data_IF_097011599984
#
_entry.id   IF_097011599984
#
_cell.length_a   1.000
_cell.length_b   1.000
_cell.length_c   1.000
_cell.angle_alpha   90.00
_cell.angle_beta   90.00
_cell.angle_gamma   90.00
#
_symmetry.space_group_name_H-M   'P 1'
#
loop_
_entity.id
_entity.type
_entity.pdbx_description
1 polymer ?
#
# COMPACT_ATOMS: atom_id res chain seq x y z
N UNK A 1 -16.56 -53.88 -14.28
CA UNK A 1 -15.84 -52.35 -13.38
C UNK A 1 -14.72 -51.76 -14.01
N UNK A 2 -14.24 -52.21 -14.66
CA UNK A 2 -13.54 -50.98 -15.84
C UNK A 2 -14.35 -50.43 -16.96
N UNK A 3 -15.96 -50.32 -16.85
CA UNK A 3 -16.25 -49.19 -18.02
C UNK A 3 -17.46 -48.22 -17.28
N UNK A 4 -17.83 -48.39 -15.36
CA UNK A 4 -18.61 -47.35 -14.55
C UNK A 4 -16.83 -46.13 -14.14
N UNK A 5 -15.87 -46.45 -14.29
CA UNK A 5 -14.85 -45.63 -13.80
C UNK A 5 -14.05 -44.94 -15.34
N UNK A 6 -14.27 -44.89 -16.55
CA UNK A 6 -14.01 -44.83 -17.47
C UNK A 6 -15.46 -43.48 -17.64
N UNK A 7 -16.52 -43.66 -17.55
CA UNK A 7 -17.96 -42.80 -17.18
C UNK A 7 -17.82 -41.68 -16.68
N UNK A 8 -17.40 -42.23 -15.46
CA UNK A 8 -17.43 -40.98 -14.15
C UNK A 8 -16.15 -39.87 -14.53
N UNK A 9 -14.91 -40.40 -14.93
CA UNK A 9 -14.18 -39.18 -15.39
C UNK A 9 -14.40 -38.73 -16.61
N UNK A 10 -15.28 -39.10 -17.25
CA UNK A 10 -15.28 -38.46 -18.47
C UNK A 10 -16.93 -37.53 -18.10
N UNK A 11 -17.96 -37.66 -17.01
CA UNK A 11 -19.30 -36.98 -16.66
C UNK A 11 -18.28 -35.69 -15.34
N UNK A 12 -17.07 -36.09 -14.97
CA UNK A 12 -16.38 -34.95 -14.35
C UNK A 12 -15.54 -34.16 -15.26
N UNK A 13 -15.16 -34.95 -15.92
CA UNK A 13 -14.43 -33.79 -17.48
C UNK A 13 -15.10 -33.05 -17.59
N UNK A 14 -16.64 -33.29 -18.03
CA UNK A 14 -18.00 -32.66 -18.30
C UNK A 14 -18.48 -31.72 -17.68
N UNK A 15 -18.83 -32.39 -16.33
CA UNK A 15 -19.00 -31.12 -15.32
C UNK A 15 -17.90 -30.16 -14.84
N UNK A 16 -16.26 -30.09 -15.41
CA UNK A 16 -15.26 -29.25 -15.12
C UNK A 16 -15.54 -28.39 -16.42
N UNK A 17 -16.48 -28.63 -17.57
CA UNK A 17 -16.60 -27.63 -18.81
C UNK A 17 -18.01 -26.96 -18.58
N UNK A 18 -18.53 -27.16 -17.51
CA UNK A 18 -19.91 -26.48 -17.12
C UNK A 18 -19.29 -25.39 -16.75
N UNK A 19 -18.57 -23.90 -17.14
CA UNK A 19 -18.06 -23.12 -16.47
C UNK A 19 -19.63 -22.62 -15.53
N UNK A 20 -19.79 -22.45 -14.73
CA UNK A 20 -20.79 -21.33 -14.53
C UNK A 20 -20.53 -19.53 -14.67
N UNK A 21 -21.41 -19.37 -15.47
CA UNK A 21 -21.55 -17.99 -15.64
C UNK A 21 -20.57 -16.81 -14.86
N UNK A 22 -19.58 -16.39 -15.85
CA UNK A 22 -18.82 -15.48 -15.18
C UNK A 22 -19.14 -14.26 -14.07
N UNK A 23 -20.43 -14.74 -13.24
CA UNK A 23 -20.97 -13.42 -12.60
C UNK A 23 -20.19 -12.59 -11.69
N UNK A 24 -18.98 -13.03 -11.13
CA UNK A 24 -17.99 -12.32 -10.45
C UNK A 24 -17.13 -11.15 -11.61
N UNK A 25 -16.84 -11.98 -12.80
CA UNK A 25 -16.22 -10.72 -14.03
C UNK A 25 -17.26 -9.70 -14.12
N UNK A 26 -18.66 -10.34 -14.27
CA UNK A 26 -19.30 -9.09 -14.29
C UNK A 26 -19.76 -8.36 -13.43
N UNK A 27 -19.79 -8.51 -12.03
CA UNK A 27 -19.43 -7.66 -11.04
C UNK A 27 -18.49 -6.74 -10.90
N UNK A 28 -17.29 -7.05 -11.20
CA UNK A 28 -16.17 -6.40 -11.15
C UNK A 28 -15.99 -5.39 -12.52
N UNK A 29 -16.82 -5.90 -13.39
CA UNK A 29 -17.21 -4.87 -14.97
C UNK A 29 -17.87 -3.43 -13.79
N UNK A 30 -19.20 -3.78 -13.65
CA UNK A 30 -19.55 -2.85 -13.06
C UNK A 30 -19.40 -2.06 -11.86
N UNK A 31 -18.47 -2.78 -10.78
CA UNK A 31 -17.81 -1.83 -9.74
C UNK A 31 -17.16 -0.84 -10.46
N UNK A 32 -15.84 -1.37 -11.37
CA UNK A 32 -14.99 -0.40 -12.11
C UNK A 32 -15.77 0.71 -13.15
N UNK A 33 -16.74 0.15 -13.97
CA UNK A 33 -17.65 1.31 -14.12
C UNK A 33 -17.72 2.42 -13.41
N UNK A 34 -18.38 1.86 -12.59
CA UNK A 34 -18.76 2.98 -11.00
C UNK A 34 -17.81 3.69 -10.62
N UNK A 35 -16.02 2.46 -10.10
CA UNK A 35 -15.11 3.69 -9.94
C UNK A 35 -14.80 4.65 -10.93
N UNK A 36 -14.21 4.16 -12.17
CA UNK A 36 -14.06 4.87 -13.00
C UNK A 36 -15.01 6.22 -13.82
N UNK A 37 -16.38 6.22 -13.55
CA UNK A 37 -17.50 7.26 -13.30
C UNK A 37 -17.13 8.30 -12.36
N UNK A 38 -16.96 7.71 -11.20
CA UNK A 38 -16.64 8.83 -9.71
C UNK A 38 -15.70 9.12 -10.41
N UNK A 39 -14.39 8.95 -10.38
CA UNK A 39 -13.06 9.38 -10.66
C UNK A 39 -13.10 10.95 -11.41
N UNK A 40 -13.77 10.23 -12.98
CA UNK A 40 -13.95 10.93 -14.10
C UNK A 40 -14.58 12.50 -13.33
N UNK A 41 -16.26 12.05 -12.85
CA UNK A 41 -16.61 13.11 -11.68
C UNK A 41 -16.32 13.91 -10.90
N UNK A 42 -15.28 13.55 -10.02
CA UNK A 42 -14.35 13.87 -9.47
C UNK A 42 -13.28 15.04 -9.88
N UNK A 43 -12.72 15.18 -10.87
CA UNK A 43 -12.04 15.17 -12.14
C UNK A 43 -12.37 16.79 -12.92
N UNK A 44 -14.29 16.35 -13.16
CA UNK A 44 -14.84 17.51 -14.00
C UNK A 44 -14.75 17.98 -12.80
N UNK A 45 -15.87 17.88 -11.98
CA UNK A 45 -15.83 18.86 -10.47
C UNK A 45 -15.13 19.58 -9.98
N UNK A 46 -13.78 19.12 -9.95
CA UNK A 46 -12.22 20.09 -9.75
C UNK A 46 -12.09 20.92 -10.77
N UNK A 47 -12.47 20.79 -12.20
CA UNK A 47 -12.17 21.49 -13.29
C UNK A 47 -13.39 22.90 -13.20
N UNK A 48 -14.27 22.21 -12.88
CA UNK A 48 -15.78 23.18 -12.63
C UNK A 48 -15.44 24.13 -11.55
N UNK A 49 -15.31 23.42 -10.06
CA UNK A 49 -15.05 24.56 -9.21
C UNK A 49 -13.68 25.64 -9.06
N UNK A 50 -12.44 24.85 -9.93
CA UNK A 50 -11.35 25.47 -9.62
C UNK A 50 -11.49 26.84 -10.84
N UNK A 51 -11.58 26.53 -12.19
CA UNK A 51 -11.59 26.89 -13.10
C UNK A 51 -12.66 27.79 -13.84
N UNK A 52 -13.88 26.90 -13.63
CA UNK A 52 -15.11 27.44 -13.94
C UNK A 52 -15.81 27.02 -15.19
N UNK A 53 -14.67 26.20 -16.38
CA UNK A 53 -14.24 25.46 -16.80
C UNK A 53 -14.10 23.67 -17.27
N UNK A 54 -14.71 23.41 -18.62
CA UNK A 54 -14.08 21.69 -18.29
C UNK A 54 -13.24 21.75 -19.50
N UNK A 55 -12.20 21.36 -19.24
CA UNK A 55 -11.39 20.94 -20.64
C UNK A 55 -11.24 19.28 -20.62
N UNK A 56 -11.29 19.42 -22.48
CA UNK A 56 -11.94 18.21 -22.97
C UNK A 56 -10.56 17.17 -23.14
N UNK A 57 -9.29 17.72 -22.86
CA UNK A 57 -8.07 17.02 -22.85
C UNK A 57 -7.81 16.18 -21.81
N UNK A 58 -8.44 16.82 -20.30
CA UNK A 58 -7.92 16.23 -19.14
C UNK A 58 -8.63 15.09 -19.19
N UNK A 59 -10.20 15.47 -19.67
CA UNK A 59 -11.21 14.00 -19.69
C UNK A 59 -10.54 12.65 -20.19
N UNK A 60 -10.16 13.26 -21.97
CA UNK A 60 -9.46 12.43 -22.58
C UNK A 60 -8.70 11.17 -21.91
N UNK A 61 -7.27 11.96 -20.94
CA UNK A 61 -5.95 11.65 -20.62
C UNK A 61 -7.29 10.83 -19.61
N UNK A 62 -7.84 11.28 -18.59
CA UNK A 62 -8.70 10.19 -17.64
C UNK A 62 -9.37 8.98 -18.03
N UNK A 63 -9.92 9.30 -19.47
CA UNK A 63 -10.40 7.88 -20.27
C UNK A 63 -9.49 6.73 -20.68
N UNK A 64 -8.14 7.41 -21.13
CA UNK A 64 -6.68 6.76 -21.60
C UNK A 64 -6.40 5.56 -20.07
N UNK A 65 -6.39 6.58 -19.03
CA UNK A 65 -6.44 5.73 -17.69
C UNK A 65 -7.66 4.70 -17.42
N UNK A 66 -8.62 5.03 -17.54
CA UNK A 66 -10.04 3.88 -17.50
C UNK A 66 -9.99 2.87 -18.32
N UNK A 67 -9.31 3.01 -19.40
CA UNK A 67 -9.35 1.92 -20.77
C UNK A 67 -8.03 0.89 -20.31
N UNK A 68 -6.95 1.63 -19.92
CA UNK A 68 -5.65 0.67 -19.25
C UNK A 68 -6.67 0.16 -18.27
N UNK A 69 -7.39 0.17 -17.14
CA UNK A 69 -8.00 -0.36 -16.18
C UNK A 69 -8.75 -1.31 -16.51
N UNK A 70 -9.34 -1.06 -17.55
CA UNK A 70 -10.36 -1.91 -18.03
C UNK A 70 -9.65 -3.17 -19.23
N UNK A 71 -8.50 -2.86 -19.69
CA UNK A 71 -7.50 -3.46 -20.28
C UNK A 71 -7.23 -4.68 -19.39
N UNK A 72 -6.56 -4.44 -17.98
CA UNK A 72 -6.17 -5.02 -17.22
C UNK A 72 -7.39 -6.17 -16.39
N UNK A 73 -9.04 -5.70 -16.41
CA UNK A 73 -10.19 -5.90 -16.38
C UNK A 73 -9.98 -7.36 -17.23
N UNK A 74 -9.83 -7.21 -18.96
CA UNK A 74 -9.90 -8.11 -19.93
C UNK A 74 -8.86 -8.79 -19.47
N UNK A 75 -7.56 -8.44 -19.01
CA UNK A 75 -6.79 -9.64 -19.36
C UNK A 75 -7.51 -10.56 -17.83
N UNK A 76 -7.45 -10.35 -16.61
CA UNK A 76 -8.16 -10.73 -15.82
C UNK A 76 -9.20 -11.56 -16.12
N UNK A 77 -10.35 -10.99 -17.00
CA UNK A 77 -11.21 -12.54 -17.58
C UNK A 77 -10.74 -13.52 -18.36
N UNK A 78 -9.67 -13.69 -19.48
CA UNK A 78 -9.23 -14.73 -19.76
C UNK A 78 -8.41 -15.23 -18.87
N UNK A 79 -7.04 -14.34 -18.49
CA UNK A 79 -5.81 -15.04 -17.48
C UNK A 79 -6.01 -15.57 -15.88
N UNK A 80 -6.86 -15.16 -15.31
CA UNK A 80 -7.27 -14.72 -13.84
C UNK A 80 -8.72 -15.02 -13.58
N UNK A 81 -9.69 -15.72 -14.09
CA UNK A 81 -11.23 -15.60 -13.87
C UNK A 81 -11.84 -15.75 -12.63
N UNK A 82 -11.02 -16.20 -11.53
CA UNK A 82 -11.47 -16.71 -10.63
C UNK A 82 -11.38 -15.38 -9.31
N UNK A 83 -10.32 -14.86 -9.94
CA UNK A 83 -9.81 -13.67 -8.78
C UNK A 83 -10.90 -12.98 -8.28
N UNK A 84 -10.81 -11.64 -7.28
CA UNK A 84 -11.52 -11.50 -6.46
C UNK A 84 -11.82 -9.77 -7.06
N UNK A 85 -13.78 -9.72 -7.20
CA UNK A 85 -14.03 -8.86 -7.73
C UNK A 85 -13.70 -7.42 -7.34
N UNK A 86 -13.45 -6.98 -6.26
CA UNK A 86 -13.85 -5.84 -5.56
C UNK A 86 -11.99 -5.30 -5.49
N UNK A 87 -11.00 -6.37 -5.36
CA UNK A 87 -9.38 -5.35 -5.37
C UNK A 87 -9.11 -4.57 -6.27
N UNK A 88 -9.64 -4.76 -7.66
CA UNK A 88 -9.30 -3.86 -8.85
C UNK A 88 -10.36 -2.51 -9.20
N UNK A 89 -11.52 -2.43 -8.91
CA UNK A 89 -12.22 -1.48 -8.71
C UNK A 89 -12.05 -0.49 -7.72
N UNK A 90 -11.30 -1.07 -6.15
CA UNK A 90 -11.40 -0.26 -5.64
C UNK A 90 -10.22 0.76 -5.67
N UNK A 91 -9.02 -0.31 -5.59
CA UNK A 91 -7.50 0.10 -6.35
C UNK A 91 -7.75 1.03 -7.02
N UNK A 92 -8.32 1.14 -8.14
CA UNK A 92 -8.83 2.20 -9.74
C UNK A 92 -9.21 3.31 -8.90
N UNK A 93 -10.17 2.97 -8.51
CA UNK A 93 -10.98 4.38 -7.63
C UNK A 93 -10.40 5.44 -7.10
N UNK A 94 -9.32 4.83 -5.94
CA UNK A 94 -8.35 4.96 -5.01
C UNK A 94 -7.37 5.78 -5.69
N UNK A 95 -7.20 5.43 -7.29
CA UNK A 95 -6.03 6.32 -7.65
C UNK A 95 -6.98 7.41 -8.26
N UNK A 96 -7.66 7.37 -9.18
CA UNK A 96 -8.45 8.04 -9.16
C UNK A 96 -9.01 9.42 -8.62
N UNK A 97 -9.20 9.11 -7.76
CA UNK A 97 -9.59 10.50 -6.40
C UNK A 97 -8.10 11.24 -6.07
N UNK A 98 -7.09 10.27 -6.06
CA UNK A 98 -5.75 10.71 -6.09
C UNK A 98 -5.04 11.80 -7.09
N UNK A 99 -5.29 11.05 -8.02
CA UNK A 99 -5.27 11.97 -9.59
C UNK A 99 -5.91 13.21 -9.84
N UNK A 100 -7.22 13.37 -9.21
CA UNK A 100 -8.07 14.73 -9.14
C UNK A 100 -7.83 15.77 -8.09
N UNK A 101 -7.44 15.00 -6.91
CA UNK A 101 -6.42 16.05 -6.11
C UNK A 101 -5.53 16.42 -6.50
N UNK A 102 -4.62 15.63 -6.65
CA UNK A 102 -3.08 16.33 -7.48
C UNK A 102 -3.37 17.31 -8.33
N UNK A 103 -4.06 16.92 -9.36
CA UNK A 103 -4.13 17.88 -10.30
C UNK A 103 -4.80 19.27 -10.11
N UNK A 104 -6.37 19.07 -8.37
CA UNK A 104 -6.77 20.02 -8.33
C UNK A 104 -5.65 21.25 -7.39
N UNK A 105 -4.41 20.17 -6.99
CA UNK A 105 -3.33 21.07 -6.12
C UNK A 105 -2.23 21.58 -7.20
N UNK A 106 -2.13 20.90 -8.77
CA UNK A 106 -1.48 21.61 -9.75
C UNK A 106 -2.18 23.16 -10.26
N UNK A 107 -3.65 23.54 -10.43
CA UNK A 107 -4.28 24.43 -10.68
C UNK A 107 -4.15 25.22 -9.23
N UNK A 108 -4.19 25.03 -8.16
CA UNK A 108 -3.77 26.07 -7.01
C UNK A 108 -2.44 26.69 -6.94
N UNK A 109 -1.29 25.71 -7.46
CA UNK A 109 -0.16 26.26 -7.57
C UNK A 109 0.32 26.71 -9.02
N UNK A 110 -0.22 26.75 -10.09
CA UNK A 110 -0.12 27.00 -11.13
C UNK A 110 1.06 26.25 -12.23
N UNK A 111 0.97 24.93 -11.84
CA UNK A 111 1.62 24.12 -12.67
C UNK A 111 1.19 23.13 -13.28
N UNK A 112 2.08 23.46 -14.83
CA UNK A 112 1.45 23.22 -16.02
C UNK A 112 2.47 22.39 -16.75
N UNK A 113 2.11 21.37 -17.87
CA UNK A 113 2.63 20.50 -18.32
C UNK A 113 3.83 19.80 -17.42
N UNK A 114 4.72 19.42 -17.70
CA UNK A 114 5.76 18.44 -17.01
C UNK A 114 6.31 18.87 -15.96
N UNK A 115 6.25 19.83 -15.36
CA UNK A 115 6.32 20.73 -14.06
C UNK A 115 4.96 19.71 -12.99
N UNK A 116 3.97 19.84 -13.88
CA UNK A 116 2.69 19.94 -12.73
C UNK A 116 2.97 18.26 -12.29
N UNK A 117 2.44 18.03 -10.75
CA UNK A 117 2.61 16.52 -10.43
C UNK A 117 1.71 15.62 -10.89
N UNK A 118 0.23 16.02 -11.33
CA UNK A 118 -0.74 15.48 -12.12
C UNK A 118 0.17 14.46 -13.22
N UNK A 119 0.39 15.67 -14.02
CA UNK A 119 1.13 15.32 -15.31
C UNK A 119 1.99 13.35 -15.00
N UNK A 120 3.02 13.62 -14.72
CA UNK A 120 4.04 13.12 -14.07
C UNK A 120 3.43 11.33 -13.07
N UNK A 121 2.13 11.89 -12.28
CA UNK A 121 0.76 10.80 -11.95
C UNK A 121 0.57 9.99 -12.75
N UNK A 122 0.01 10.33 -13.84
CA UNK A 122 -0.85 9.94 -14.55
C UNK A 122 0.26 8.92 -15.48
N UNK A 123 1.50 9.67 -15.85
CA UNK A 123 2.63 8.39 -16.62
C UNK A 123 2.73 7.41 -15.57
N UNK A 124 3.55 7.53 -14.62
CA UNK A 124 3.28 6.41 -13.68
C UNK A 124 2.50 5.60 -13.76
N UNK A 125 0.90 6.01 -13.37
CA UNK A 125 -0.44 4.80 -13.65
C UNK A 125 -0.20 4.38 -14.63
N UNK A 126 -0.24 4.99 -15.53
CA UNK A 126 0.16 4.02 -17.07
C UNK A 126 1.11 3.32 -16.80
N UNK A 127 2.28 3.55 -16.07
CA UNK A 127 3.30 2.55 -15.83
C UNK A 127 3.13 1.41 -15.10
N UNK A 128 2.22 1.70 -14.21
CA UNK A 128 2.17 0.59 -13.10
C UNK A 128 0.56 -0.17 -13.36
N UNK A 129 -0.30 0.42 -13.95
CA UNK A 129 -1.42 -0.70 -14.97
C UNK A 129 -0.45 -1.65 -15.97
N UNK A 130 0.19 -1.03 -16.60
CA UNK A 130 0.97 -1.95 -17.92
C UNK A 130 2.42 -2.92 -16.93
N UNK A 131 2.95 -2.47 -15.97
CA UNK A 131 3.26 -3.43 -15.08
C UNK A 131 2.44 -4.43 -14.38
N UNK A 132 1.34 -4.26 -13.63
CA UNK A 132 0.14 -5.43 -12.91
C UNK A 132 -0.49 -5.91 -14.20
N UNK A 133 -0.39 -5.92 -15.62
CA UNK A 133 -1.03 -6.75 -16.59
C UNK A 133 0.07 -7.54 -17.10
N UNK A 134 1.58 -6.93 -17.01
CA UNK A 134 2.75 -7.71 -17.06
C UNK A 134 2.76 -9.09 -16.41
N UNK A 135 2.05 -8.53 -14.92
CA UNK A 135 3.04 -9.16 -13.98
C UNK A 135 1.56 -10.39 -13.52
N UNK A 136 0.32 -9.68 -14.25
CA UNK A 136 -0.64 -10.81 -13.88
C UNK A 136 -0.85 -12.17 -15.38
N UNK A 137 -0.08 -11.59 -16.42
CA UNK A 137 0.30 -12.59 -17.90
C UNK A 137 1.31 -13.46 -17.39
N UNK A 138 2.69 -13.06 -17.05
CA UNK A 138 3.95 -13.46 -16.48
C UNK A 138 3.69 -14.67 -15.54
N UNK A 139 2.61 -13.46 -14.59
CA UNK A 139 3.20 -14.44 -12.93
C UNK A 139 1.46 -15.88 -13.03
N UNK A 140 1.90 -16.90 -13.71
CA UNK A 140 0.96 -17.84 -13.72
C UNK A 140 0.88 -18.58 -12.23
N UNK A 141 1.61 -19.22 -11.64
CA UNK A 141 1.45 -19.38 -10.82
C UNK A 141 2.28 -18.81 -9.69
N UNK A 142 1.80 -17.76 -8.53
CA UNK A 142 2.63 -17.74 -7.47
C UNK A 142 3.53 -18.04 -6.34
N UNK A 143 3.23 -19.87 -6.43
CA UNK A 143 3.90 -20.63 -5.93
C UNK A 143 5.67 -20.38 -6.06
N UNK A 144 5.47 -20.51 -7.40
CA UNK A 144 6.91 -19.90 -7.94
C UNK A 144 7.90 -19.35 -6.78
N UNK A 145 7.12 -18.31 -6.94
CA UNK A 145 7.78 -17.23 -5.47
C UNK A 145 8.61 -17.76 -4.55
N UNK A 146 8.41 -18.21 -4.19
CA UNK A 146 8.51 -19.52 -3.05
C UNK A 146 10.05 -20.55 -2.98
N UNK A 147 9.96 -20.62 -4.09
CA UNK A 147 11.74 -21.03 -4.91
C UNK A 147 12.38 -20.38 -4.62
N UNK A 148 12.07 -18.60 -4.90
CA UNK A 148 13.54 -17.93 -4.78
C UNK A 148 13.49 -17.21 -3.51
N UNK A 149 12.62 -17.38 -2.34
CA UNK A 149 12.74 -16.85 -1.08
C UNK A 149 14.08 -16.03 -0.47
N UNK A 150 15.13 -16.82 -0.54
CA UNK A 150 16.35 -15.63 -0.33
C UNK A 150 16.87 -14.99 -0.95
N UNK A 151 16.49 -15.22 -2.69
CA UNK A 151 16.71 -14.41 -3.78
C UNK A 151 15.92 -13.13 -3.43
N UNK A 152 14.51 -13.08 -3.13
CA UNK A 152 14.06 -12.24 -2.73
C UNK A 152 13.95 -11.81 -1.43
N UNK A 153 14.84 -12.03 -0.58
CA UNK A 153 15.33 -11.31 0.70
C UNK A 153 16.62 -10.70 0.03
N UNK A 154 17.80 -11.14 -0.53
CA UNK A 154 19.17 -10.52 -0.62
C UNK A 154 18.36 -9.00 -1.54
N UNK A 155 17.71 -9.48 -2.38
CA UNK A 155 17.13 -8.15 -3.49
C UNK A 155 16.48 -7.24 -2.67
N UNK A 156 15.76 -7.46 -2.17
CA UNK A 156 14.92 -6.36 -0.99
C UNK A 156 16.09 -5.92 0.00
N UNK A 157 16.64 -6.36 0.65
CA UNK A 157 18.15 -5.62 1.06
C UNK A 157 19.02 -4.84 0.08
N UNK A 158 18.75 -5.15 -0.71
CA UNK A 158 19.74 -4.41 -2.17
C UNK A 158 19.36 -3.20 -2.60
N UNK A 159 18.11 -3.06 -2.69
CA UNK A 159 17.25 -2.11 -2.70
C UNK A 159 16.95 -1.23 -2.10
N UNK A 160 17.15 -1.81 -0.52
CA UNK A 160 17.90 -0.41 0.57
C UNK A 160 18.59 0.15 0.95
N UNK A 161 19.95 -0.61 0.20
CA UNK A 161 21.32 0.05 0.20
C UNK A 161 21.58 0.92 -0.99
N UNK A 162 20.24 0.57 -2.29
CA UNK A 162 20.89 1.56 -3.35
C UNK A 162 20.83 2.88 -3.20
N UNK A 163 20.31 3.36 -2.54
CA UNK A 163 20.62 4.95 -2.48
C UNK A 163 21.71 5.60 -1.67
N UNK A 164 22.82 4.43 -1.23
CA UNK A 164 23.88 4.79 -0.48
C UNK A 164 25.06 4.80 -2.15
N UNK A 165 24.82 3.95 -2.97
CA UNK A 165 25.69 3.60 -4.07
C UNK A 165 26.24 4.94 -4.78
N UNK A 166 27.29 5.48 -4.69
CA UNK A 166 27.96 7.07 -5.21
C UNK A 166 27.53 7.24 -6.60
N UNK A 167 27.00 8.31 -6.67
CA UNK A 167 26.49 8.61 -8.47
C UNK A 167 24.93 8.25 -8.37
N UNK A 168 24.13 7.37 -7.33
CA UNK A 168 22.75 7.20 -7.93
C UNK A 168 22.07 8.16 -6.75
N UNK A 169 22.85 8.77 -5.68
CA UNK A 169 21.83 9.29 -4.61
C UNK A 169 21.97 10.60 -5.04
N UNK A 170 20.64 11.46 -4.69
CA UNK A 170 20.24 12.56 -4.94
C UNK A 170 20.82 13.57 -3.92
N UNK A 171 21.60 14.70 -4.15
CA UNK A 171 22.04 15.33 -3.14
C UNK A 171 21.53 16.24 -2.48
N UNK A 172 21.56 16.76 -1.10
CA UNK A 172 20.62 17.25 -0.43
C UNK A 172 19.32 17.03 -0.15
N UNK A 173 18.99 15.94 -0.22
CA UNK A 173 17.75 15.48 0.26
C UNK A 173 18.16 15.17 1.64
N UNK A 174 16.81 15.81 2.64
CA UNK A 174 16.92 15.36 3.97
C UNK A 174 17.08 13.67 4.37
N UNK A 175 16.25 13.01 3.71
CA UNK A 175 15.90 11.73 3.60
C UNK A 175 16.94 10.74 2.45
N UNK A 176 17.63 9.98 3.14
CA UNK A 176 18.32 9.12 2.38
C UNK A 176 18.08 8.06 1.29
N UNK A 177 16.36 8.51 0.78
CA UNK A 177 15.62 7.34 0.44
C UNK A 177 15.75 7.23 -1.09
N UNK A 178 15.79 8.36 -1.85
CA UNK A 178 15.67 8.42 -3.25
C UNK A 178 17.02 8.29 -4.04
N UNK A 179 16.87 7.69 -4.99
CA UNK A 179 17.81 7.23 -6.48
C UNK A 179 17.47 8.04 -7.76
N UNK A 180 18.20 8.59 -8.52
CA UNK A 180 17.90 9.22 -9.13
C UNK A 180 19.16 8.67 -10.52
N UNK A 181 18.04 8.19 -11.62
CA UNK A 181 18.62 7.59 -12.47
C UNK A 181 18.72 8.80 -14.00
N UNK A 182 19.79 9.25 -14.11
CA UNK A 182 20.36 10.00 -15.35
C UNK A 182 19.70 11.35 -15.02
N UNK A 183 19.20 11.84 -13.86
CA UNK A 183 18.49 13.19 -13.76
C UNK A 183 17.07 13.44 -13.75
N UNK A 184 16.13 12.42 -14.53
CA UNK A 184 15.55 12.63 -15.49
C UNK A 184 14.41 11.59 -14.36
N UNK A 185 14.78 10.98 -14.09
CA UNK A 185 13.61 9.87 -12.82
C UNK A 185 14.16 9.77 -11.15
N UNK A 186 13.72 10.36 -10.49
CA UNK A 186 13.68 10.14 -9.17
C UNK A 186 12.33 8.53 -8.65
N UNK A 187 13.37 7.72 -7.99
CA UNK A 187 12.86 6.51 -7.40
C UNK A 187 12.81 6.25 -6.24
N UNK A 188 12.43 5.56 -5.44
CA UNK A 188 12.41 4.97 -3.93
C UNK A 188 12.57 3.87 -4.24
N UNK A 189 13.54 2.78 -3.42
CA UNK A 189 13.66 1.55 -4.04
C UNK A 189 13.34 0.40 -2.39
N UNK A 190 12.88 1.52 -1.43
CA UNK A 190 12.20 1.02 -0.64
C UNK A 190 11.11 0.63 -0.74
N UNK A 191 9.92 1.06 -1.75
CA UNK A 191 8.70 0.54 -2.08
C UNK A 191 8.62 -0.23 -2.81
N UNK A 192 9.76 -1.03 -3.65
CA UNK A 192 9.93 -1.96 -4.10
C UNK A 192 10.47 -3.30 -3.34
N UNK A 193 11.44 -2.87 -2.33
CA UNK A 193 11.87 -3.54 -1.17
C UNK A 193 10.92 -4.36 -0.01
N UNK A 194 10.18 -3.60 -0.07
CA UNK A 194 8.73 -4.14 1.12
C UNK A 194 8.18 -5.71 -0.19
N UNK A 195 8.00 -5.43 -1.04
CA UNK A 195 7.28 -6.30 -1.81
C UNK A 195 8.36 -7.58 -1.68
N UNK A 196 9.50 -7.61 -2.09
CA UNK A 196 10.69 -8.40 -1.76
C UNK A 196 10.77 -8.54 -0.48
N UNK A 197 10.39 -8.03 0.52
CA UNK A 197 10.77 -8.91 2.06
C UNK A 197 9.34 -8.89 2.55
N UNK A 198 8.36 -8.95 2.06
CA UNK A 198 7.19 -9.79 1.89
C UNK A 198 7.01 -11.04 1.57
N UNK A 199 7.83 -11.40 0.19
CA UNK A 199 7.63 -12.87 -0.16
C UNK A 199 8.91 -13.36 0.95
N UNK A 200 10.23 -12.93 0.96
CA UNK A 200 11.15 -13.32 1.85
C UNK A 200 10.39 -13.75 2.99
N UNK A 201 9.71 -13.04 3.96
CA UNK A 201 9.09 -13.42 5.44
C UNK A 201 8.05 -14.31 4.96
N UNK A 202 7.02 -14.88 4.10
CA UNK A 202 6.35 -15.88 3.72
C UNK A 202 7.62 -16.75 3.52
N UNK A 203 7.85 -17.01 2.92
CA UNK A 203 8.43 -18.06 2.34
C UNK A 203 9.73 -18.51 3.74
N UNK A 204 9.98 -17.94 4.32
CA UNK A 204 11.13 -18.08 5.18
C UNK A 204 10.29 -18.46 7.00
N UNK A 205 9.44 -17.51 6.71
CA UNK A 205 8.59 -18.34 8.18
C UNK A 205 7.12 -19.38 7.83
N UNK A 206 7.28 -19.96 6.47
CA UNK A 206 7.03 -21.18 6.38
C UNK A 206 7.73 -22.25 6.74
N UNK A 207 8.70 -22.01 6.30
CA UNK A 207 10.07 -23.30 6.89
C UNK A 207 10.71 -23.34 7.77
N UNK A 208 10.42 -21.84 8.75
CA UNK A 208 11.14 -22.15 10.03
C UNK A 208 9.64 -22.35 11.07
N UNK A 209 8.23 -22.42 10.66
CA UNK A 209 7.05 -22.38 11.53
C UNK A 209 7.10 -23.35 12.54
N UNK A 210 7.97 -24.70 12.27
CA UNK A 210 7.82 -25.91 13.99
C UNK A 210 8.43 -25.35 14.61
N UNK A 211 10.00 -24.39 14.26
CA UNK A 211 10.66 -24.35 14.92
C UNK A 211 9.45 -22.75 16.31
N UNK A 212 9.12 -22.00 15.65
CA UNK A 212 8.53 -20.68 16.01
C UNK A 212 7.24 -21.55 16.72
N UNK A 213 6.48 -22.42 16.38
CA UNK A 213 6.01 -22.82 17.47
C UNK A 213 6.08 -23.78 18.61
N UNK A 214 7.18 -24.20 18.84
CA UNK A 214 7.55 -24.94 19.07
C UNK A 214 7.14 -24.02 21.01
N UNK A 215 6.68 -25.60 21.90
CA UNK A 215 6.18 -24.89 23.34
C UNK A 215 6.86 -24.44 24.05
N UNK A 216 6.40 -23.10 24.41
CA UNK A 216 7.48 -22.55 25.30
C UNK A 216 6.73 -22.25 26.59
N UNK A 217 7.43 -21.15 27.40
CA UNK A 217 6.60 -21.61 29.23
C UNK A 217 5.02 -20.45 29.14
N UNK A 218 4.52 -20.82 29.95
CA UNK A 218 3.13 -20.48 29.89
C UNK A 218 2.99 -19.45 31.08
N UNK A 219 3.17 -18.11 30.94
CA UNK A 219 2.87 -17.03 32.15
C UNK A 219 1.44 -16.21 31.70
N UNK A 220 0.86 -15.93 32.70
CA UNK A 220 -0.62 -15.03 32.43
C UNK A 220 -1.44 -15.58 31.04
N UNK A 221 -1.12 -17.01 31.27
CA UNK A 221 -2.42 -17.59 30.21
C UNK A 221 -1.80 -17.66 28.78
N UNK A 222 -0.91 -16.69 28.35
CA UNK A 222 0.46 -16.62 27.14
C UNK A 222 0.99 -17.13 27.38
N UNK A 223 1.57 -17.62 25.86
CA UNK A 223 2.55 -18.59 25.60
C UNK A 223 3.49 -18.00 25.12
N UNK A 224 4.95 -18.26 25.79
CA UNK A 224 6.31 -17.01 25.63
C UNK A 224 7.13 -17.78 24.76
N UNK A 225 7.24 -17.21 23.79
CA UNK A 225 8.77 -17.64 22.99
C UNK A 225 9.88 -18.17 23.47
N UNK A 226 10.44 -19.14 23.44
CA UNK A 226 11.69 -19.32 23.64
C UNK A 226 13.01 -18.71 23.39
N UNK A 227 14.04 -18.42 24.08
CA UNK A 227 14.78 -16.95 23.84
C UNK A 227 15.73 -17.35 22.48
N UNK A 228 15.94 -18.75 22.22
CA UNK A 228 16.48 -19.23 20.82
C UNK A 228 15.67 -18.37 19.77
N UNK A 229 13.96 -18.55 19.95
CA UNK A 229 13.04 -18.10 18.98
C UNK A 229 13.62 -16.47 18.66
N UNK A 230 13.71 -15.89 19.73
CA UNK A 230 14.03 -14.63 19.53
C UNK A 230 15.29 -13.93 18.46
N UNK A 231 15.77 -14.63 17.99
CA UNK A 231 17.03 -14.40 17.15
C UNK A 231 16.35 -13.61 15.68
N UNK A 232 15.57 -14.49 14.75
CA UNK A 232 15.12 -14.07 13.72
C UNK A 232 14.28 -12.53 14.04
N UNK A 233 13.85 -12.49 15.13
CA UNK A 233 12.87 -11.14 14.90
C UNK A 233 13.77 -9.96 15.59
N UNK A 234 15.16 -10.16 16.18
CA UNK A 234 15.53 -9.47 16.93
C UNK A 234 16.34 -8.94 15.35
N UNK A 235 17.06 -9.58 14.36
CA UNK A 235 17.55 -9.69 13.20
C UNK A 235 16.82 -8.56 12.46
N UNK A 236 15.38 -8.86 12.06
CA UNK A 236 14.62 -7.57 11.41
C UNK A 236 14.28 -6.60 12.06
N UNK A 237 14.35 -6.74 13.91
CA UNK A 237 14.12 -5.41 14.48
C UNK A 237 15.80 -4.57 14.24
N UNK A 238 16.66 -5.12 14.19
CA UNK A 238 17.91 -4.32 14.14
C UNK A 238 18.27 -3.79 12.49
N UNK A 239 17.79 -4.63 11.58
CA UNK A 239 17.62 -4.03 9.96
C UNK A 239 16.65 -2.72 9.87
N UNK A 240 15.87 -3.27 10.59
CA UNK A 240 14.75 -2.14 10.59
C UNK A 240 14.92 -0.36 11.43
N UNK A 241 15.57 -0.95 13.14
CA UNK A 241 16.62 0.02 13.48
C UNK A 241 17.80 0.78 12.23
N UNK A 242 17.99 -0.16 11.63
CA UNK A 242 19.79 0.37 10.98
C UNK A 242 18.65 0.87 9.61
N UNK A 243 18.28 0.78 8.89
CA UNK A 243 16.90 1.39 8.16
C UNK A 243 16.58 3.23 8.60
N UNK A 244 15.95 3.02 9.74
CA UNK A 244 15.84 4.48 9.98
C UNK A 244 16.83 5.02 11.20
N UNK A 245 18.06 4.67 10.96
CA UNK A 245 19.52 5.09 11.51
C UNK A 245 19.77 6.12 10.28
N UNK A 246 20.60 5.05 9.02
CA UNK A 246 21.07 4.99 8.13
C UNK A 246 20.72 5.94 6.90
N UNK A 247 19.06 5.69 6.47
CA UNK A 247 18.24 6.07 5.61
C UNK A 247 17.48 7.47 6.28
N UNK A 248 17.46 7.34 7.53
CA UNK A 248 16.70 8.83 7.95
C UNK A 248 15.31 8.38 7.98
N UNK A 249 14.78 7.22 7.47
CA UNK A 249 13.16 6.91 6.82
C UNK A 249 12.38 6.33 8.61
N UNK A 250 12.12 6.68 9.19
CA UNK A 250 11.35 6.47 10.48
C UNK A 250 9.66 5.13 9.96
N UNK A 251 9.15 5.44 8.90
CA UNK A 251 7.92 5.24 8.29
C UNK A 251 8.30 3.84 7.47
N UNK A 252 9.73 3.83 6.68
CA UNK A 252 10.01 2.67 6.27
C UNK A 252 10.31 0.93 7.35
N UNK A 253 11.25 1.86 7.79
CA UNK A 253 11.68 0.82 9.09
C UNK A 253 10.47 0.29 9.69
N UNK A 254 9.65 1.07 10.24
CA UNK A 254 8.48 1.06 10.87
C UNK A 254 7.38 0.00 10.68
N UNK A 255 7.13 0.21 9.61
CA UNK A 255 6.55 -0.38 7.71
C UNK A 255 6.97 -2.16 7.97
N UNK A 256 8.28 -1.88 7.60
CA UNK A 256 9.08 -3.48 7.40
C UNK A 256 8.82 -4.35 8.60
N UNK A 257 9.04 -3.46 9.76
CA UNK A 257 8.92 -4.38 11.30
C UNK A 257 8.01 -4.83 11.26
N UNK A 258 6.48 -4.23 10.95
CA UNK A 258 5.43 -4.09 11.79
C UNK A 258 4.95 -5.28 10.59
N UNK A 259 5.08 -5.39 9.60
CA UNK A 259 5.06 -6.47 8.83
C UNK A 259 4.89 -7.59 8.76
N UNK A 260 6.62 -7.68 9.48
CA UNK A 260 7.16 -9.20 9.91
C UNK A 260 6.60 -9.63 11.17
N UNK A 261 6.01 -8.70 12.14
CA UNK A 261 5.52 -9.20 13.46
C UNK A 261 4.21 -9.42 12.60
N UNK A 262 3.14 -8.75 12.25
CA UNK A 262 2.26 -9.48 11.71
C UNK A 262 2.11 -11.19 11.24
N UNK A 263 3.00 -10.61 9.93
CA UNK A 263 2.86 -12.30 9.18
C UNK A 263 3.50 -13.14 10.47
N UNK A 264 4.41 -12.87 11.66
CA UNK A 264 4.77 -14.13 11.94
C UNK A 264 3.50 -14.59 12.96
N UNK A 265 2.85 -13.70 13.85
CA UNK A 265 1.37 -14.02 14.18
C UNK A 265 0.44 -14.58 13.47
N UNK A 266 -0.07 -14.06 11.97
CA UNK A 266 -0.60 -14.95 11.00
C UNK A 266 0.21 -16.55 10.98
N UNK A 267 1.55 -16.61 11.35
CA UNK A 267 2.06 -17.97 10.93
C UNK A 267 2.24 -19.00 12.09
N UNK A 268 2.40 -18.17 13.37
CA UNK A 268 2.12 -19.11 14.72
C UNK A 268 1.14 -19.14 15.31
N UNK A 269 -0.24 -18.07 15.34
CA UNK A 269 -1.10 -17.78 16.13
C UNK A 269 -0.79 -17.47 17.55
N UNK A 270 0.34 -16.88 17.90
CA UNK A 270 0.41 -16.46 18.95
C UNK A 270 1.12 -15.13 19.12
N UNK A 271 -0.58 -14.77 20.37
CA UNK A 271 -0.46 -13.42 20.52
C UNK A 271 0.90 -12.48 21.70
N UNK A 272 1.53 -13.57 22.11
CA UNK A 272 3.15 -12.90 22.65
C UNK A 272 3.98 -12.18 21.49
N UNK A 273 4.05 -12.51 20.47
CA UNK A 273 4.58 -12.41 18.95
C UNK A 273 4.29 -11.05 18.50
N UNK A 274 3.18 -10.15 18.82
CA UNK A 274 2.78 -8.57 18.91
C UNK A 274 2.78 -8.61 19.94
N UNK A 275 2.80 -8.94 21.28
CA UNK A 275 3.80 -7.96 22.26
C UNK A 275 4.79 -7.89 22.75
N UNK A 276 5.88 -8.19 22.21
CA UNK A 276 7.16 -8.69 21.99
C UNK A 276 8.26 -7.53 20.59
N UNK A 277 6.86 -7.44 19.86
CA UNK A 277 6.77 -6.29 18.62
C UNK A 277 6.73 -5.01 18.99
N UNK A 278 5.30 -5.46 19.36
CA UNK A 278 5.06 -3.64 20.69
C UNK A 278 6.21 -3.35 21.46
N UNK A 279 6.75 -4.33 22.13
CA UNK A 279 7.54 -3.86 22.89
C UNK A 279 8.88 -3.08 22.58
N UNK A 280 9.40 -4.22 21.76
CA UNK A 280 10.53 -3.93 20.24
C UNK A 280 10.80 -2.23 20.20
N UNK A 281 9.63 -1.98 19.75
CA UNK A 281 8.83 -0.85 19.15
C UNK A 281 9.16 0.43 19.98
N UNK A 282 8.63 0.17 20.98
CA UNK A 282 9.12 1.20 21.93
C UNK A 282 10.30 1.05 22.35
N UNK A 283 11.02 0.41 22.70
CA UNK A 283 12.40 0.70 22.65
C UNK A 283 13.01 1.29 22.25
N UNK A 284 12.79 0.77 20.63
CA UNK A 284 13.68 1.46 19.72
C UNK A 284 13.06 2.37 19.63
N UNK A 285 11.97 2.94 19.53
CA UNK A 285 11.32 4.73 19.88
C UNK A 285 12.41 5.32 21.30
N UNK A 286 12.50 4.87 22.12
CA UNK A 286 13.26 5.25 23.09
C UNK A 286 14.40 5.74 22.94
N UNK A 287 15.16 4.32 22.58
CA UNK A 287 16.55 4.40 22.38
C UNK A 287 16.49 5.60 21.04
N UNK A 288 15.67 5.78 20.02
CA UNK A 288 16.01 6.67 18.81
C UNK A 288 15.83 7.60 18.79
N UNK A 289 15.05 8.14 19.84
CA UNK A 289 14.33 9.71 20.50
C UNK A 289 15.70 10.74 21.40
N UNK A 290 17.04 9.48 22.26
CA UNK A 290 17.69 10.24 22.53
C UNK A 290 18.96 9.75 21.92
N UNK A 291 18.88 9.30 20.81
CA UNK A 291 20.41 9.41 19.71
C UNK A 291 20.33 10.01 18.33
N UNK A 292 19.30 10.33 17.78
CA UNK A 292 19.00 10.72 17.14
C UNK A 292 17.92 12.24 16.78
N UNK A 293 18.56 13.06 16.17
CA UNK A 293 17.96 14.36 16.74
C UNK A 293 16.86 14.71 15.84
N UNK A 294 16.78 14.18 14.38
CA UNK A 294 15.73 14.06 13.51
C UNK A 294 14.63 13.14 14.07
N UNK A 295 14.48 12.11 14.96
CA UNK A 295 13.66 11.20 15.40
C UNK A 295 12.40 12.33 16.70
N UNK A 296 13.89 13.18 17.53
CA UNK A 296 13.17 13.87 18.65
C UNK A 296 12.96 14.90 18.06
N UNK A 297 13.34 15.76 16.92
CA UNK A 297 12.26 17.01 16.69
C UNK A 297 11.07 16.19 16.28
N UNK A 298 10.70 14.74 15.36
CA UNK A 298 9.77 14.84 15.35
C UNK A 298 8.55 14.73 16.11
N UNK A 299 9.25 14.25 17.37
CA UNK A 299 8.03 13.83 18.86
C UNK A 299 7.97 15.39 19.32
N UNK A 300 8.83 16.33 19.20
CA UNK A 300 8.59 17.74 19.49
C UNK A 300 7.56 18.20 19.01
N UNK A 301 7.36 17.85 17.70
CA UNK A 301 6.48 18.82 17.04
C UNK A 301 5.23 17.95 16.54
N UNK A 302 5.40 16.66 16.99
CA UNK A 302 4.21 15.78 17.52
C UNK A 302 3.53 16.40 19.02
N UNK A 303 4.36 16.90 20.05
CA UNK A 303 3.85 17.09 21.18
C UNK A 303 3.15 18.81 21.31
N UNK A 304 4.53 19.66 21.05
CA UNK A 304 4.51 20.75 20.88
C UNK A 304 4.14 21.30 19.91
N UNK A 305 3.16 20.90 19.08
CA UNK A 305 2.99 21.65 17.95
C UNK A 305 2.37 22.81 17.40
N UNK A 306 1.53 23.44 18.42
CA UNK A 306 1.26 24.92 18.56
C UNK A 306 1.93 26.20 19.31
N UNK A 307 3.24 25.50 19.94
CA UNK A 307 4.27 26.16 20.25
C UNK A 307 5.07 27.62 19.46
N UNK A 308 5.02 28.86 19.97
CA UNK A 308 5.36 29.86 18.98
C UNK A 308 6.38 29.51 17.75
N UNK A 309 7.07 29.01 18.57
CA UNK A 309 9.09 28.34 17.52
C UNK A 309 8.53 27.33 16.59
N UNK A 310 7.59 26.61 17.15
CA UNK A 310 7.23 25.45 15.62
C UNK A 310 6.09 26.21 14.72
N UNK A 311 5.43 26.99 15.33
CA UNK A 311 4.52 27.57 14.42
C UNK A 311 4.78 28.52 13.50
N UNK A 312 6.37 29.44 13.48
CA UNK A 312 6.70 29.97 12.17
C UNK A 312 6.83 29.58 11.33
N UNK A 313 6.31 29.64 9.65
CA UNK A 313 6.69 29.15 8.98
C UNK A 313 8.12 28.75 8.40
N UNK A 314 8.84 29.03 8.87
CA UNK A 314 10.47 28.29 9.08
C UNK A 314 11.03 26.90 10.40
N UNK A 315 9.28 27.24 10.87
CA UNK A 315 8.93 26.21 11.72
C UNK A 315 8.86 24.58 11.67
N UNK A 316 9.25 23.77 12.03
CA UNK A 316 8.94 22.21 11.66
C UNK A 316 7.22 21.82 11.58
N UNK A 317 6.91 22.34 12.98
CA UNK A 317 5.34 22.52 12.78
C UNK A 317 4.84 23.00 12.17
N UNK A 318 4.67 23.87 11.00
CA UNK A 318 3.81 24.60 10.49
C UNK A 318 3.18 23.61 9.50
N UNK A 319 4.06 22.70 8.52
CA UNK A 319 3.31 22.15 7.61
C UNK A 319 2.13 21.06 8.19
N UNK A 320 2.50 20.66 9.67
CA UNK A 320 0.97 19.46 10.14
C UNK A 320 0.15 20.69 10.48
N UNK A 321 0.61 21.81 10.97
CA UNK A 321 -0.70 22.89 11.75
C UNK A 321 -1.20 23.26 10.34
N UNK A 322 -0.68 23.16 9.18
CA UNK A 322 -1.72 24.01 8.06
C UNK A 322 -2.63 22.53 7.44
N UNK A 323 -1.99 21.45 7.47
CA UNK A 323 -2.68 20.05 7.71
C UNK A 323 -4.14 20.20 8.25
N UNK A 324 -3.95 20.52 9.42
CA UNK A 324 -4.97 20.51 10.52
C UNK A 324 -5.78 21.41 9.96
N UNK A 325 -5.66 22.80 9.57
CA UNK A 325 -6.29 23.59 9.65
C UNK A 325 -6.66 23.30 8.18
N UNK A 326 -7.11 22.44 7.04
CA UNK A 326 -7.13 21.87 6.28
C UNK A 326 -8.40 21.38 6.65
N UNK A 327 -8.13 20.50 7.10
CA UNK A 327 -9.07 19.31 8.51
C UNK A 327 -10.65 20.21 8.68
N UNK A 328 -9.88 21.39 9.31
CA UNK A 328 -10.80 21.90 10.27
C UNK A 328 -11.67 22.70 9.36
N UNK A 329 -11.09 23.38 8.27
CA UNK A 329 -11.59 23.78 7.33
C UNK A 329 -13.11 23.43 6.25
N UNK A 330 -12.64 22.11 6.34
CA UNK A 330 -13.58 21.13 5.38
C UNK A 330 -14.62 20.88 6.50
N UNK A 331 -14.51 20.69 7.42
CA UNK A 331 -15.53 20.72 8.59
C UNK A 331 -16.24 18.85 7.81
N UNK A 332 -17.88 18.88 8.60
CA UNK A 332 -18.17 17.60 8.00
C UNK A 332 -18.40 17.22 6.69
N UNK A 333 -19.08 18.29 5.73
CA UNK A 333 -19.31 18.07 4.47
C UNK A 333 -17.79 18.65 3.64
N UNK A 334 -17.07 19.22 4.00
CA UNK A 334 -16.05 19.96 2.62
C UNK A 334 -16.29 20.97 1.91
N UNK A 335 -15.49 21.80 1.73
CA UNK A 335 -16.02 22.78 1.58
C UNK A 335 -16.15 23.01 -0.48
N UNK A 336 -16.60 21.59 -1.00
CA UNK A 336 -16.55 21.38 -1.93
C UNK A 336 -15.36 21.37 -2.89
N UNK A 337 -15.43 20.61 -4.33
CA UNK A 337 -14.42 20.56 -5.42
C UNK A 337 -14.17 21.46 -6.12
N UNK A 338 -12.37 21.46 -5.58
CA UNK A 338 -12.08 23.19 -6.30
C UNK A 338 -11.83 24.00 -5.39
N UNK A 339 -12.85 24.01 -4.57
CA UNK A 339 -13.36 25.23 -3.67
C UNK A 339 -12.41 25.80 -2.05
N UNK A 340 -11.40 24.33 -1.95
CA UNK A 340 -10.38 24.22 -0.45
C UNK A 340 -8.99 24.86 -1.17
N UNK A 341 -8.11 25.36 -0.28
CA UNK A 341 -6.58 26.12 -0.53
C UNK A 341 -5.63 25.21 -0.23
N UNK A 342 -5.38 24.18 -1.15
CA UNK A 342 -4.31 22.85 -1.21
C UNK A 342 -3.00 23.61 -1.01
N UNK A 343 -2.87 24.72 -1.59
CA UNK A 343 -1.72 25.80 -1.70
C UNK A 343 -1.23 25.96 -0.34
N UNK A 344 -1.87 26.31 0.22
CA UNK A 344 -1.05 26.87 1.70
C UNK A 344 -0.47 25.44 2.42
N UNK A 345 -0.98 24.39 2.84
CA UNK A 345 -0.39 23.56 2.68
C UNK A 345 0.94 22.99 2.19
N UNK A 346 2.19 22.79 2.66
CA UNK A 346 3.23 22.38 2.32
C UNK A 346 3.36 20.79 1.82
N UNK A 347 4.10 20.57 0.92
CA UNK A 347 3.48 18.69 0.19
C UNK A 347 2.63 18.31 0.29
N UNK A 348 1.32 19.37 0.42
CA UNK A 348 0.19 19.09 0.23
C UNK A 348 -0.44 17.87 -0.85
N UNK A 349 -0.18 17.42 -1.96
CA UNK A 349 0.73 16.44 -2.92
C UNK A 349 0.81 15.06 -2.79
N UNK A 350 1.89 15.02 -2.02
CA UNK A 350 2.64 13.80 -0.97
C UNK A 350 1.80 13.67 0.18
N UNK A 351 2.56 13.91 1.31
CA UNK A 351 2.44 13.62 2.77
C UNK A 351 1.36 14.12 3.19
N UNK A 352 0.34 15.05 2.78
CA UNK A 352 -0.73 16.21 3.28
C UNK A 352 -2.03 15.89 2.22
N UNK A 353 -1.72 14.82 1.14
CA UNK A 353 -2.99 14.47 0.25
C UNK A 353 -3.92 14.39 1.06
N UNK A 354 -4.28 13.40 2.23
CA UNK A 354 -5.08 12.92 3.08
C UNK A 354 -5.76 14.75 3.48
N UNK A 355 -5.40 15.59 4.17
CA UNK A 355 -5.83 16.59 4.74
C UNK A 355 -5.98 17.46 3.73
N UNK A 356 -5.70 17.65 2.38
CA UNK A 356 -6.56 18.34 1.31
C UNK A 356 -7.30 17.87 0.25
N UNK A 357 -7.40 16.55 0.67
CA UNK A 357 -8.89 15.91 -0.17
C UNK A 357 -10.11 16.04 0.99
N UNK A 358 -9.70 15.92 2.66
CA UNK A 358 -10.45 16.34 3.62
C UNK A 358 -11.07 17.64 3.62
N UNK A 359 -10.11 18.57 3.37
CA UNK A 359 -10.57 20.00 2.91
C UNK A 359 -11.89 19.65 2.02
N UNK A 360 -11.74 19.53 0.48
CA UNK A 360 -12.72 19.65 -0.06
C UNK A 360 -13.68 18.40 0.02
N UNK A 361 -13.73 17.19 0.53
CA UNK A 361 -15.14 16.50 0.80
C UNK A 361 -15.20 16.25 2.06
N UNK A 362 -14.99 16.87 2.86
CA UNK A 362 -15.06 17.00 4.40
C UNK A 362 -14.75 15.61 5.16
N UNK A 363 -15.14 15.26 6.36
CA UNK A 363 -14.66 14.56 7.43
C UNK A 363 -15.35 13.02 6.37
N UNK A 364 -16.47 13.24 5.91
CA UNK A 364 -17.82 12.05 5.69
C UNK A 364 -17.26 11.56 4.44
N UNK A 365 -16.77 12.58 3.39
CA UNK A 365 -15.46 11.69 2.01
C UNK A 365 -14.41 11.39 2.59
N UNK A 366 -14.30 12.17 3.41
CA UNK A 366 -12.84 10.63 3.91
C UNK A 366 -12.72 9.75 4.87
N UNK A 367 -13.73 9.73 5.17
CA UNK A 367 -14.45 8.40 6.04
C UNK A 367 -14.77 7.64 4.80
N UNK A 368 -15.75 7.76 4.26
CA UNK A 368 -15.64 6.92 2.90
C UNK A 368 -14.73 6.53 2.34
N UNK A 369 -13.42 7.14 1.81
CA UNK A 369 -12.27 6.88 1.56
C UNK A 369 -11.78 5.78 2.35
N UNK A 370 -11.91 6.13 3.95
CA UNK A 370 -11.20 4.64 4.94
C UNK A 370 -11.57 3.67 4.74
N UNK A 371 -13.10 3.59 4.72
CA UNK A 371 -14.16 2.61 4.28
C UNK A 371 -13.56 1.35 3.15
N UNK A 372 -12.97 2.50 1.97
CA UNK A 372 -12.51 1.69 0.94
C UNK A 372 -11.15 0.91 1.04
N UNK A 373 -10.23 1.57 1.92
CA UNK A 373 -9.12 1.37 2.36
C UNK A 373 -9.19 -0.52 3.17
N UNK A 374 -10.29 -0.02 4.23
CA UNK A 374 -10.57 -0.90 4.73
C UNK A 374 -11.60 -2.41 4.31
N UNK A 375 -12.00 -1.71 3.10
CA UNK A 375 -12.53 -3.05 1.79
C UNK A 375 -11.61 -3.79 1.46
N UNK A 376 -10.76 -2.85 1.41
CA UNK A 376 -9.04 -3.63 0.38
C UNK A 376 -8.63 -4.57 1.11
N UNK A 377 -8.40 -3.72 2.64
CA UNK A 377 -7.10 -4.55 3.17
C UNK A 377 -8.38 -6.36 3.53
N UNK A 378 -9.33 -5.77 3.62
CA UNK A 378 -11.00 -6.96 4.55
C UNK A 378 -9.97 -8.11 3.31
N UNK A 379 -10.52 -7.63 1.86
CA UNK A 379 -10.59 -8.17 0.71
C UNK A 379 -9.14 -9.38 0.62
N UNK A 380 -8.20 -8.58 0.90
CA UNK A 380 -6.82 -8.92 1.16
C UNK A 380 -6.97 -10.02 2.30
N UNK A 381 -7.17 -9.80 3.07
CA UNK A 381 -7.01 -10.66 4.63
C UNK A 381 -8.07 -11.92 3.82
N UNK A 382 -9.60 -12.01 3.67
CA UNK A 382 -10.12 -12.97 3.45
C UNK A 382 -9.19 -13.68 1.84
N UNK A 383 -8.76 -13.38 1.09
CA UNK A 383 -7.73 -13.81 0.01
C UNK A 383 -7.06 -14.77 1.07
N UNK A 384 -5.81 -14.60 1.81
CA UNK A 384 -4.66 -15.22 2.72
C UNK A 384 -5.37 -16.57 3.29
N UNK A 385 -6.42 -15.86 4.15
CA UNK A 385 -7.14 -17.23 5.16
C UNK A 385 -8.13 -18.16 4.50
N UNK A 386 -8.56 -18.27 3.53
CA UNK A 386 -9.27 -18.84 2.63
C UNK A 386 -8.16 -19.45 1.63
N UNK A 387 -6.60 -19.66 1.68
CA UNK A 387 -5.73 -20.29 0.95
C UNK A 387 -6.20 -21.34 2.04
N UNK A 388 -5.31 -22.39 0.85
CA UNK A 388 -4.75 -24.19 1.73
C UNK A 388 -3.43 -23.89 1.71
N UNK A 389 -2.75 -23.12 1.16
CA UNK A 389 -1.39 -22.97 1.13
C UNK A 389 -0.91 -21.67 2.05
N UNK A 390 0.24 -22.37 2.70
CA UNK A 390 0.64 -21.57 3.81
C UNK A 390 1.52 -20.75 3.61
N UNK A 391 2.20 -20.63 2.12
CA UNK A 391 2.87 -19.20 1.72
C UNK A 391 1.78 -18.28 1.02
N UNK A 392 1.26 -18.67 0.17
CA UNK A 392 0.08 -17.80 -0.22
C UNK A 392 -0.74 -17.16 0.89
N UNK A 393 -1.26 -17.66 1.95
CA UNK A 393 -1.90 -17.26 3.14
C UNK A 393 -1.09 -16.13 4.00
N UNK A 394 0.13 -16.49 4.11
CA UNK A 394 1.36 -15.42 4.47
C UNK A 394 1.68 -14.36 3.97
N UNK A 395 1.99 -14.60 2.08
CA UNK A 395 2.34 -13.66 1.49
C UNK A 395 0.87 -12.58 1.15
N UNK A 396 -0.21 -13.17 0.89
CA UNK A 396 -1.28 -12.11 0.95
C UNK A 396 -1.80 -11.27 2.09
N UNK A 397 -1.93 -11.82 2.86
CA UNK A 397 -1.92 -11.09 4.62
C UNK A 397 -0.84 -10.21 4.66
N UNK A 398 0.40 -10.41 4.75
CA UNK A 398 1.46 -9.90 4.87
C UNK A 398 1.33 -8.42 3.73
N UNK A 399 0.73 -8.47 2.62
CA UNK A 399 0.74 -7.49 1.79
C UNK A 399 -0.31 -6.79 1.72
N UNK A 400 -1.83 -7.04 2.29
CA UNK A 400 -2.77 -6.23 3.12
C UNK A 400 -2.66 -5.74 3.95
N UNK A 401 -1.73 -6.49 5.16
CA UNK A 401 -1.23 -5.60 6.36
C UNK A 401 -0.30 -4.46 5.84
N UNK A 402 0.37 -4.63 5.25
CA UNK A 402 1.53 -3.52 4.98
C UNK A 402 0.58 -2.19 4.03
N UNK A 403 -0.91 -2.16 3.24
CA UNK A 403 -1.66 -1.14 2.73
C UNK A 403 -2.10 -0.78 4.03
N UNK A 404 -2.49 -1.99 5.34
CA UNK A 404 -3.15 -1.16 6.23
C UNK A 404 -2.62 -0.18 6.81
N UNK A 405 -1.34 -1.07 7.57
CA UNK A 405 -0.50 -0.13 8.23
C UNK A 405 -0.09 1.00 7.76
N UNK A 406 0.61 1.03 6.78
CA UNK A 406 1.19 2.78 5.54
C UNK A 406 -0.46 3.39 6.04
N UNK A 407 -1.52 3.42 5.35
CA UNK A 407 -2.62 4.10 5.98
C UNK A 407 -2.70 4.43 7.13
N UNK A 408 -2.82 3.54 8.19
CA UNK A 408 -2.63 4.00 9.56
C UNK A 408 -1.74 4.83 10.05
N UNK A 409 -0.41 4.61 9.63
CA UNK A 409 0.98 5.32 9.58
C UNK A 409 0.53 6.66 8.93
N UNK A 410 0.05 7.04 8.19
CA UNK A 410 -0.08 8.43 7.10
C UNK A 410 -1.00 8.73 7.80
N UNK A 411 -2.34 8.27 7.80
CA UNK A 411 -3.43 9.19 8.87
C UNK A 411 -3.39 9.50 10.18
N UNK A 412 -2.76 8.62 10.83
CA UNK A 412 -2.36 8.88 12.16
C UNK A 412 -1.27 10.01 12.43
N UNK A 413 -0.45 10.29 11.38
CA UNK A 413 0.57 11.57 11.13
C UNK A 413 0.07 12.26 11.41
N UNK A 414 -0.93 12.37 10.14
CA UNK A 414 -1.57 14.01 9.88
C UNK A 414 -2.40 14.36 10.65
N UNK A 415 -3.63 13.67 11.02
CA UNK A 415 -3.83 13.68 12.04
C UNK A 415 -3.56 14.26 13.65
N UNK A 416 -2.57 13.84 13.80
CA UNK A 416 -1.69 13.87 15.38
C UNK A 416 -1.97 12.92 16.36
N UNK A 417 -2.73 11.47 15.78
CA UNK A 417 -2.32 10.34 17.00
C UNK A 417 -0.90 9.74 17.03
N UNK A 418 -0.32 9.87 15.83
CA UNK A 418 1.39 9.32 15.89
C UNK A 418 2.23 10.17 15.47
N UNK A 419 3.09 10.43 16.07
CA UNK A 419 4.61 11.28 15.06
C UNK A 419 4.41 11.11 13.63
N UNK A 420 4.29 12.18 12.50
CA UNK A 420 4.36 12.08 11.51
C UNK A 420 5.86 11.50 10.63
N UNK A 421 5.78 10.39 9.99
CA UNK A 421 6.60 9.41 9.73
C UNK A 421 7.43 9.74 8.22
N UNK A 422 6.52 10.36 7.50
CA UNK A 422 6.92 11.01 6.13
C UNK A 422 6.35 9.85 4.60
N UNK A 423 5.81 8.64 4.78
CA UNK A 423 5.45 7.65 4.28
C UNK A 423 3.97 8.47 3.54
N UNK A 424 4.44 7.65 2.43
CA UNK A 424 2.98 7.93 1.01
C UNK A 424 1.93 7.42 1.48
N UNK A 425 0.38 8.24 1.01
CA UNK A 425 -0.81 7.18 0.89
C UNK A 425 -0.74 6.74 0.12
N UNK A 426 -1.26 4.92 -0.09
CA UNK A 426 -1.44 4.25 -0.82
C UNK A 426 -2.21 4.68 -1.84
N UNK A 427 -1.78 4.65 -3.55
CA UNK A 427 -2.54 4.98 -4.33
C UNK A 427 -3.14 6.41 -4.61
N UNK A 428 -3.54 7.37 -3.20
CA UNK A 428 -3.92 8.56 -3.15
C UNK A 428 -2.64 9.71 -3.79
N UNK A 429 -1.56 8.95 -2.95
CA UNK A 429 -0.67 10.00 -3.38
C UNK A 429 0.11 10.21 -4.41
N UNK A 430 0.94 11.52 -4.45
CA UNK A 430 1.81 11.78 -5.88
C UNK A 430 3.06 10.87 -5.42
N UNK A 431 3.74 9.69 -6.28
CA UNK A 431 4.92 9.01 -5.82
C UNK A 431 4.87 7.72 -7.00
N UNK A 432 5.47 7.92 -7.94
CA UNK A 432 5.91 6.90 -8.88
C UNK A 432 6.53 5.87 -8.48
N UNK A 433 6.89 5.65 -7.72
CA UNK A 433 7.63 4.19 -6.81
C UNK A 433 6.64 3.84 -6.32
N UNK A 434 5.70 4.51 -5.17
CA UNK A 434 4.73 3.96 -4.12
C UNK A 434 3.77 3.37 -5.41
N UNK A 435 3.19 3.90 -5.90
CA UNK A 435 2.21 3.73 -7.05
C UNK A 435 2.25 2.35 -7.71
N UNK A 436 3.88 2.16 -8.20
CA UNK A 436 4.31 0.87 -8.87
C UNK A 436 3.90 0.02 -8.26
N UNK A 437 4.65 -0.40 -6.86
CA UNK A 437 4.85 -0.92 -5.80
C UNK A 437 2.70 -1.48 -5.16
N UNK A 438 1.84 -0.38 -5.24
CA UNK A 438 0.89 -0.59 -4.63
C UNK A 438 0.06 -1.56 -5.76
N UNK A 439 0.42 -1.23 -7.00
CA UNK A 439 0.22 -2.03 -8.24
C UNK A 439 0.26 -3.28 -8.63
N UNK A 440 1.58 -3.51 -8.19
CA UNK A 440 2.08 -5.15 -8.48
C UNK A 440 1.58 -5.94 -7.31
N UNK A 441 1.54 -5.19 -5.54
CA UNK A 441 0.75 -5.53 -4.96
C UNK A 441 -0.81 -5.93 -5.42
N UNK A 442 -1.62 -5.70 -5.71
CA UNK A 442 -2.87 -5.52 -6.92
C UNK A 442 -2.81 -6.82 -7.36
N UNK A 443 -1.94 -6.59 -8.59
CA UNK A 443 -1.49 -7.50 -9.49
C UNK A 443 -1.28 -9.02 -8.68
N UNK A 444 -0.55 -9.18 -7.56
CA UNK A 444 -0.48 -10.38 -6.70
C UNK A 444 -1.39 -10.98 -5.75
N UNK A 445 -2.08 -10.29 -5.41
CA UNK A 445 -3.66 -10.57 -4.52
C UNK A 445 -4.58 -10.86 -5.35
N UNK A 446 -4.76 -10.80 -6.94
CA UNK A 446 -5.35 -11.29 -7.80
C UNK A 446 -4.94 -12.13 -8.39
N UNK A 447 -3.91 -12.42 -8.19
CA UNK A 447 -2.99 -13.92 -8.92
C UNK A 447 -3.34 -14.72 -7.57
N UNK A 448 -2.95 -14.18 -6.44
CA UNK A 448 -3.31 -15.26 -5.11
C UNK A 448 -4.81 -16.04 -5.40
N UNK A 449 -5.37 -14.99 -5.28
CA UNK A 449 -7.30 -15.00 -5.22
C UNK A 449 -7.54 -15.95 -6.02
N UNK A 450 -7.20 -15.92 -7.63
CA UNK A 450 -7.56 -16.60 -8.71
C UNK A 450 -6.91 -18.18 -8.19
N UNK A 451 -6.02 -18.11 -7.80
CA UNK A 451 -5.56 -19.30 -7.36
C UNK A 451 -6.31 -20.35 -6.17
N UNK A 452 -6.11 -19.34 -5.13
CA UNK A 452 -7.39 -20.24 -4.15
C UNK A 452 -9.01 -20.25 -4.32
N UNK A 453 -9.42 -19.47 -5.52
CA UNK A 453 -10.70 -19.33 -5.96
C UNK A 453 -10.87 -20.86 -6.91
N UNK A 454 -9.91 -20.83 -7.55
CA UNK A 454 -10.05 -22.25 -8.48
C UNK A 454 -9.88 -23.47 -8.19
N UNK A 455 -9.45 -23.48 -6.94
CA UNK A 455 -9.50 -25.02 -6.44
C UNK A 455 -10.96 -25.54 -5.94
N UNK A 456 -10.98 -27.04 -5.95
CA UNK A 456 -12.34 -27.24 -5.96
C UNK A 456 -12.09 -27.13 -4.42
N UNK A 457 -13.31 -26.76 -3.87
CA UNK A 457 -13.86 -27.13 -2.73
C UNK A 457 -13.89 -28.53 -2.13
N UNK A 458 -13.03 -29.58 -1.60
CA UNK A 458 -13.46 -30.69 -1.18
C UNK A 458 -14.99 -30.52 0.09
N UNK A 459 -15.56 -30.92 -0.51
CA UNK A 459 -16.94 -31.06 0.31
C UNK A 459 -16.45 -32.08 1.33
N UNK A 460 -16.06 -31.79 2.59
CA UNK A 460 -16.24 -32.71 3.26
C UNK A 460 -17.39 -33.14 3.41
N UNK A 461 -18.51 -34.19 3.74
CA UNK A 461 -19.82 -34.26 3.98
C UNK A 461 -19.79 -34.77 5.33
#
# INVERSE_FOLDING_TARGET
MSADVAADTSVIKALKKIRMPQTQRNREFWLLLFATVISGASLTLVQLGALGLIDPMILAIGGGLAALAFALHIVLRVVASDADPFVLPIATLLTGLGIAMIYRIDIAKSLTGWDAYSTKQLAWTAISLAGAIALVIMLRNYRVLFRYTYIFGLSGILLLLLPFVPGLRIPDANAQVWVSLGGMFAFQPGELAKICLAIFFAGYLVRTRESLMSVGTKVLGITWPRMRELGPVLVVWAISLGIIVIQRDLGTGTLIFGMFVAMLYVATGKTSWVLIGLALVAAGVAVATQILDYVRGRFTNWLFLFDPEQVDPDGAGYQPMQGLFGLAHGGLIGTGWGQGRPDVTPLAHSDYIITSLGEEIGLIGLFAVLCLYMVFVSRGMRIGLAGQDDFGKLLATGLSFTIALQVFIMVGGVTRVIPLTGLTTPFLAAGGSSLIANWLIVALLLRISDAVRSQPRTVIG
#
